data_IF_136434310579
#
_entry.id   IF_136434310579
#
_cell.length_a   1.000
_cell.length_b   1.000
_cell.length_c   1.000
_cell.angle_alpha   90.00
_cell.angle_beta   90.00
_cell.angle_gamma   90.00
#
_symmetry.space_group_name_H-M   'P 1'
#
loop_
_entity.id
_entity.type
_entity.pdbx_description
1 polymer ?
#
# COMPACT_ATOMS: atom_id res chain seq x y z
N UNK A 1 22.69 13.08 5.67
CA UNK A 1 21.73 13.43 4.80
C UNK A 1 21.59 12.80 3.41
N UNK A 2 20.11 12.46 3.33
CA UNK A 2 19.63 12.00 1.95
C UNK A 2 19.12 12.19 1.19
N UNK A 3 19.39 13.19 0.57
CA UNK A 3 18.67 14.38 -0.49
C UNK A 3 17.88 13.26 -1.31
N UNK A 4 18.09 11.42 -1.11
CA UNK A 4 16.99 11.07 -2.22
C UNK A 4 15.99 10.17 -1.48
N UNK A 5 16.00 11.03 -0.35
CA UNK A 5 15.10 10.13 0.69
C UNK A 5 13.81 9.89 -0.12
N UNK A 6 12.89 8.59 0.02
CA UNK A 6 11.78 9.00 -1.09
C UNK A 6 10.58 9.40 0.30
N UNK A 7 9.84 10.96 -0.55
CA UNK A 7 8.98 10.81 0.04
C UNK A 7 7.31 10.44 0.08
N UNK A 8 7.15 9.82 1.02
CA UNK A 8 5.40 9.34 0.95
C UNK A 8 4.64 10.05 0.51
N UNK A 9 3.64 9.67 -0.70
CA UNK A 9 2.92 10.63 -1.14
C UNK A 9 1.95 11.06 -0.73
N UNK A 10 1.34 12.50 -0.34
CA UNK A 10 0.48 13.25 -0.09
C UNK A 10 -1.18 12.85 -0.35
N UNK A 11 -1.37 12.66 -1.62
CA UNK A 11 -2.32 12.27 -1.92
C UNK A 11 -2.53 10.32 -1.88
N UNK A 12 -1.65 9.75 -1.41
CA UNK A 12 -2.30 8.41 -1.06
C UNK A 12 -3.28 8.53 0.44
N UNK A 13 -3.97 8.05 0.22
CA UNK A 13 -5.41 7.80 1.27
C UNK A 13 -4.86 6.83 2.78
N UNK A 14 -3.74 5.94 2.54
CA UNK A 14 -3.55 5.54 3.55
C UNK A 14 -2.52 5.62 3.78
N UNK A 15 -1.63 5.32 4.78
CA UNK A 15 -0.36 6.01 5.35
C UNK A 15 0.36 4.47 5.76
N UNK A 16 1.97 4.83 5.99
CA UNK A 16 2.90 3.87 6.05
C UNK A 16 2.09 3.04 7.72
N UNK A 17 2.11 1.83 7.89
CA UNK A 17 1.91 0.90 8.89
C UNK A 17 0.51 0.80 9.15
N UNK A 18 -0.57 1.53 8.29
CA UNK A 18 -1.74 1.13 8.13
C UNK A 18 -2.35 0.36 7.77
N UNK A 19 -3.11 -0.66 8.71
CA UNK A 19 -3.67 -2.27 8.62
C UNK A 19 -4.68 -2.01 7.78
N UNK A 20 -4.84 -2.36 6.54
CA UNK A 20 -5.90 -2.65 5.82
C UNK A 20 -6.39 -3.82 5.04
N UNK A 21 -7.72 -3.91 4.89
CA UNK A 21 -8.81 -4.92 4.03
C UNK A 21 -8.35 -4.58 2.46
N UNK A 22 -8.14 -5.27 2.32
CA UNK A 22 -8.24 -5.34 0.36
C UNK A 22 -8.30 -6.31 -0.63
N UNK A 23 -8.57 -6.51 -1.55
CA UNK A 23 -8.88 -7.50 -2.64
C UNK A 23 -7.58 -7.90 -3.43
N UNK A 24 -7.34 -8.92 -3.48
CA UNK A 24 -6.22 -9.30 -4.10
C UNK A 24 -6.11 -10.64 -4.87
N UNK A 25 -6.83 -10.95 -5.89
CA UNK A 25 -6.63 -12.08 -6.94
C UNK A 25 -8.13 -12.51 -6.53
N UNK A 26 -9.21 -11.79 -6.11
CA UNK A 26 -10.45 -12.09 -5.59
C UNK A 26 -10.15 -12.47 -4.52
N UNK A 27 -9.23 -12.50 -3.87
CA UNK A 27 -9.72 -12.70 -1.91
C UNK A 27 -9.26 -12.07 -1.36
N UNK A 28 -10.09 -11.64 -0.11
CA UNK A 28 -9.86 -10.60 1.23
C UNK A 28 -8.43 -10.67 1.61
N UNK A 29 -7.94 -9.72 1.42
CA UNK A 29 -6.65 -10.13 2.15
C UNK A 29 -6.49 -9.25 3.72
N UNK A 30 -5.68 -8.80 4.89
CA UNK A 30 -5.13 -8.36 5.35
C UNK A 30 -3.55 -7.82 5.97
N UNK A 31 -3.41 -6.75 5.69
CA UNK A 31 -1.63 -5.84 5.58
C UNK A 31 -1.52 -4.64 5.76
N UNK A 32 -0.42 -4.42 6.23
CA UNK A 32 0.40 -3.28 6.74
C UNK A 32 0.61 -2.98 5.27
N UNK A 33 0.49 -1.31 5.36
CA UNK A 33 0.74 -0.35 4.37
C UNK A 33 2.11 -0.48 4.44
N UNK A 34 3.27 -0.89 3.41
CA UNK A 34 4.52 -0.80 3.72
C UNK A 34 5.12 0.31 2.48
N UNK A 35 4.39 0.95 1.19
CA UNK A 35 4.97 2.09 0.58
C UNK A 35 3.98 1.69 -0.02
N UNK A 36 4.04 3.50 -0.98
CA UNK A 36 3.09 3.80 -1.84
C UNK A 36 3.76 4.44 -2.53
N UNK A 37 3.39 4.49 -4.22
CA UNK A 37 3.83 5.15 -5.50
C UNK A 37 2.46 5.72 -5.91
N UNK A 38 2.55 7.08 -7.16
CA UNK A 38 1.98 7.38 -7.81
C UNK A 38 2.48 7.63 -9.07
N UNK A 39 0.92 7.02 -10.09
CA UNK A 39 1.75 7.10 -11.15
C UNK A 39 1.55 8.01 -11.85
N UNK A 40 2.50 9.23 -12.54
CA UNK A 40 2.37 10.49 -13.25
C UNK A 40 1.85 10.83 -13.91
N UNK A 41 1.69 9.39 -14.77
CA UNK A 41 0.64 10.31 -16.30
C UNK A 41 -1.03 9.79 -15.81
N UNK A 42 -1.51 8.85 -14.61
CA UNK A 42 -2.44 8.87 -14.85
C UNK A 42 -3.02 9.39 -12.99
N UNK A 43 -2.40 9.55 -11.85
CA UNK A 43 -2.13 10.30 -11.11
C UNK A 43 -2.68 9.18 -9.87
N UNK A 44 -2.86 8.07 -10.25
CA UNK A 44 -3.46 6.66 -9.78
C UNK A 44 -1.94 6.06 -8.33
N UNK A 45 -2.69 6.03 -7.38
CA UNK A 45 -1.87 5.76 -6.37
C UNK A 45 -2.19 3.92 -6.32
N UNK A 46 -0.79 3.67 -5.90
CA UNK A 46 -1.22 2.09 -5.67
C UNK A 46 0.07 2.03 -4.53
N UNK A 47 -0.19 0.66 -4.00
CA UNK A 47 0.34 0.16 -2.48
C UNK A 47 0.88 -0.96 -2.30
N UNK A 48 2.32 -0.68 -1.87
CA UNK A 48 2.95 -2.08 -1.38
C UNK A 48 2.47 -2.65 0.10
N UNK A 49 2.03 -3.85 -0.01
CA UNK A 49 1.54 -4.26 0.85
C UNK A 49 2.42 -5.22 1.51
N UNK A 50 2.47 -4.88 2.94
CA UNK A 50 3.72 -6.73 3.65
C UNK A 50 2.68 -7.17 4.43
N UNK A 51 2.78 -8.94 4.03
CA UNK A 51 1.36 -9.47 4.54
C UNK A 51 2.26 -10.23 5.75
N UNK A 52 2.04 -10.19 7.12
CA UNK A 52 2.61 -10.25 7.90
C UNK A 52 3.11 -11.84 8.04
N UNK A 53 3.79 -12.34 9.64
CA UNK A 53 4.40 -13.61 9.53
C UNK A 53 5.55 -13.86 9.89
N UNK A 54 5.72 -15.48 9.73
CA UNK A 54 7.37 -15.34 9.78
C UNK A 54 8.29 -15.09 8.66
N UNK A 55 7.94 -15.32 7.72
CA UNK A 55 7.94 -15.13 6.93
C UNK A 55 7.01 -13.55 6.04
N UNK A 56 7.59 -13.12 6.19
CA UNK A 56 6.80 -11.73 5.34
C UNK A 56 6.79 -11.61 4.00
N UNK A 57 5.90 -10.98 3.25
CA UNK A 57 6.08 -11.47 1.87
C UNK A 57 5.59 -9.85 1.55
N UNK A 58 5.80 -9.08 0.22
CA UNK A 58 5.21 -8.08 -0.27
C UNK A 58 4.18 -8.19 -1.68
N UNK A 59 3.20 -7.74 -1.49
CA UNK A 59 2.63 -7.54 -2.51
C UNK A 59 2.59 -5.82 -3.28
N UNK A 60 3.16 -5.86 -4.61
CA UNK A 60 3.29 -4.55 -5.26
C UNK A 60 2.13 -4.41 -6.12
N UNK A 61 2.02 -3.18 -6.31
CA UNK A 61 1.09 -2.58 -7.05
C UNK A 61 -0.39 -3.11 -7.11
N UNK A 62 -0.84 -2.61 -5.48
CA UNK A 62 -2.06 -2.84 -5.39
C UNK A 62 -2.83 -1.75 -5.19
N UNK A 63 -4.03 -1.33 -6.09
CA UNK A 63 -4.15 -0.23 -6.59
C UNK A 63 -5.23 0.38 -5.16
N UNK A 64 -5.08 1.40 -5.63
CA UNK A 64 -6.02 2.02 -4.11
C UNK A 64 -7.30 1.76 -4.11
N UNK A 65 -7.96 1.73 -5.29
CA UNK A 65 -9.38 1.41 -5.28
C UNK A 65 -9.93 -0.33 -4.91
N UNK A 66 -8.82 -0.94 -4.91
CA UNK A 66 -9.03 -2.34 -4.44
C UNK A 66 -8.78 -2.55 -2.68
N UNK A 67 -8.24 -1.33 -2.15
CA UNK A 67 -8.13 -1.11 -0.72
C UNK A 67 -9.64 -0.72 0.20
N UNK A 68 -10.63 -1.76 0.46
CA UNK A 68 -11.90 -1.41 1.13
C UNK A 68 -11.47 -0.04 2.16
N UNK A 69 -10.64 -0.33 3.04
CA UNK A 69 -10.59 0.43 4.38
C UNK A 69 -9.61 -0.16 5.52
N UNK A 70 -9.54 0.91 6.40
CA UNK A 70 -8.79 0.41 7.56
C UNK A 70 -9.34 -0.81 8.00
N UNK A 71 -8.43 -1.94 8.70
CA UNK A 71 -8.73 -3.05 9.24
C UNK A 71 -9.07 -2.39 11.00
N UNK A 72 -10.24 -3.11 11.51
CA UNK A 72 -10.40 -2.52 13.04
C UNK A 72 -10.65 -3.64 13.41
#
# INVERSE_FOLDING_TARGET
MWPFKKKYPEVAKYKLKDFVNFYHRGEMRFAWVYDAAVDKSTGAVSYTMQVGGQCPALIYNVPEEDIIGLKE
#
